data_IF_202977745095
#
_entry.id   IF_202977745095
#
_cell.length_a   1.000
_cell.length_b   1.000
_cell.length_c   1.000
_cell.angle_alpha   90.00
_cell.angle_beta   90.00
_cell.angle_gamma   90.00
#
_symmetry.space_group_name_H-M   'P 1'
#
loop_
_entity.id
_entity.type
_entity.pdbx_description
1 polymer ?
#
# COMPACT_ATOMS: atom_id res chain seq x y z
N UNK A 1 9.17 2.58 -19.51
CA UNK A 1 8.39 2.70 -20.21
C UNK A 1 7.55 1.87 -20.37
N UNK A 2 6.26 2.31 -20.45
CA UNK A 2 5.13 0.42 -20.80
C UNK A 2 5.23 0.02 -21.16
N UNK A 3 5.63 -1.78 -21.06
CA UNK A 3 5.37 -2.64 -22.56
C UNK A 3 4.21 -2.48 -23.33
N UNK A 4 3.77 -2.78 -24.62
CA UNK A 4 2.44 -2.97 -25.26
C UNK A 4 1.38 -4.18 -24.69
N UNK A 5 2.04 -5.06 -23.93
CA UNK A 5 1.64 -5.57 -23.09
C UNK A 5 0.77 -5.50 -21.72
N UNK A 6 2.06 -4.36 -20.72
CA UNK A 6 1.31 -3.39 -19.91
C UNK A 6 0.28 -2.17 -20.26
N UNK A 7 0.96 -1.92 -21.26
CA UNK A 7 -0.14 -0.56 -21.81
C UNK A 7 -1.53 -1.47 -22.10
N UNK A 8 -1.67 -2.75 -22.54
CA UNK A 8 -3.02 -3.06 -22.83
C UNK A 8 -4.31 -3.99 -21.19
N UNK A 9 -2.75 -4.07 -19.95
CA UNK A 9 -3.18 -4.45 -19.06
C UNK A 9 -3.80 -2.93 -18.35
N UNK A 10 -3.19 -2.27 -18.54
CA UNK A 10 -3.45 -0.56 -17.76
C UNK A 10 -4.91 -0.18 -18.11
N UNK A 11 -5.14 -0.04 -19.76
CA UNK A 11 -6.24 0.33 -20.12
C UNK A 11 -7.49 -0.87 -19.89
N UNK A 12 -7.01 -1.96 -19.59
CA UNK A 12 -8.18 -3.38 -19.15
C UNK A 12 -8.49 -2.74 -17.94
N UNK A 13 -7.55 -2.65 -17.09
CA UNK A 13 -7.68 -2.58 -15.73
C UNK A 13 -8.64 -1.11 -15.18
N UNK A 14 -8.22 0.30 -16.14
CA UNK A 14 -8.77 0.97 -15.98
C UNK A 14 -10.62 1.42 -16.43
N UNK A 15 -10.55 0.15 -17.63
CA UNK A 15 -11.96 0.55 -18.06
C UNK A 15 -13.21 -0.31 -17.06
N UNK A 16 -12.65 -1.41 -16.21
CA UNK A 16 -13.21 -1.90 -15.29
C UNK A 16 -13.45 -1.23 -14.15
N UNK A 17 -12.51 -0.15 -13.72
CA UNK A 17 -12.25 0.62 -12.55
C UNK A 17 -13.30 1.85 -12.75
N UNK A 18 -13.46 1.80 -13.97
CA UNK A 18 -14.27 3.12 -14.66
C UNK A 18 -15.95 2.50 -14.30
N UNK A 19 -16.73 0.97 -14.21
CA UNK A 19 -17.38 0.23 -14.65
C UNK A 19 -18.21 0.13 -12.66
N UNK A 20 -16.38 -0.53 -12.16
CA UNK A 20 -16.66 -0.86 -10.73
C UNK A 20 -15.57 -0.28 -9.98
N UNK A 21 -15.68 0.37 -9.24
CA UNK A 21 -14.85 1.05 -8.14
C UNK A 21 -14.26 -0.13 -7.06
N UNK A 22 -15.42 -0.91 -7.16
CA UNK A 22 -15.14 -2.01 -5.90
C UNK A 22 -13.76 -2.62 -6.18
N UNK A 23 -13.09 -2.58 -7.31
CA UNK A 23 -12.25 -3.66 -7.60
C UNK A 23 -11.05 -3.19 -7.06
N UNK A 24 -10.54 -3.46 -5.96
CA UNK A 24 -9.08 -3.43 -5.19
C UNK A 24 -8.07 -4.17 -5.79
N UNK A 25 -7.52 -4.97 -6.82
CA UNK A 25 -7.42 -5.73 -7.47
C UNK A 25 -7.01 -4.70 -8.69
N UNK A 26 -7.56 -3.99 -9.66
CA UNK A 26 -7.59 -3.17 -10.39
C UNK A 26 -7.01 -2.33 -10.06
N UNK A 27 -7.06 -1.57 -9.22
CA UNK A 27 -6.71 -0.24 -8.24
C UNK A 27 -5.19 -0.50 -7.91
N UNK A 28 -4.69 -1.49 -7.41
CA UNK A 28 -3.38 -1.88 -6.79
C UNK A 28 -2.53 -2.53 -8.74
N UNK A 29 -3.75 -2.84 -9.23
CA UNK A 29 -2.28 -3.30 -10.71
C UNK A 29 -2.26 -1.69 -11.37
N UNK A 30 -3.22 -0.43 -11.73
CA UNK A 30 -2.65 0.80 -11.74
C UNK A 30 -1.79 1.30 -10.92
N UNK A 31 -2.37 1.39 -9.70
CA UNK A 31 -1.35 2.14 -8.91
C UNK A 31 0.58 1.63 -9.00
N UNK A 32 0.67 0.26 -9.41
CA UNK A 32 1.38 -0.08 -9.22
C UNK A 32 2.39 0.61 -11.09
N UNK A 33 1.94 0.05 -11.73
CA UNK A 33 1.95 0.43 -13.34
C UNK A 33 2.53 1.79 -13.79
N UNK A 34 1.82 2.35 -12.68
CA UNK A 34 1.62 4.53 -13.19
C UNK A 34 2.91 4.89 -11.76
N UNK A 35 2.98 3.98 -11.02
CA UNK A 35 3.78 4.14 -9.92
C UNK A 35 4.89 3.99 -10.18
N UNK A 36 5.29 2.78 -10.23
CA UNK A 36 6.59 2.06 -10.44
C UNK A 36 8.19 2.87 -11.15
N UNK A 37 8.16 3.84 -11.47
CA UNK A 37 8.93 5.08 -11.90
C UNK A 37 9.66 5.36 -10.66
N UNK A 38 8.17 6.17 -9.51
CA UNK A 38 8.59 6.86 -8.57
C UNK A 38 9.23 5.70 -7.18
N UNK A 39 7.96 4.45 -6.95
CA UNK A 39 8.95 4.06 -6.09
C UNK A 39 10.34 3.58 -6.78
N UNK A 40 10.43 3.78 -7.34
CA UNK A 40 12.22 3.02 -7.75
C UNK A 40 13.02 4.52 -6.96
N UNK A 41 12.59 5.55 -7.64
CA UNK A 41 13.08 6.59 -7.24
C UNK A 41 13.32 7.04 -5.35
N UNK A 42 11.90 6.73 -4.88
CA UNK A 42 12.23 6.66 -3.59
C UNK A 42 13.15 5.78 -3.00
N UNK A 43 12.87 4.56 -4.01
CA UNK A 43 14.07 3.48 -3.05
C UNK A 43 15.38 3.94 -3.08
N UNK A 44 15.98 4.37 -4.30
CA UNK A 44 17.49 4.91 -4.75
C UNK A 44 17.49 5.82 -3.70
N UNK A 45 16.54 6.88 -3.26
CA UNK A 45 16.81 7.91 -2.56
C UNK A 45 16.57 7.22 -0.90
N UNK A 46 15.59 6.72 -0.52
CA UNK A 46 16.50 5.68 0.47
C UNK A 46 17.86 4.91 1.00
N UNK A 47 18.07 4.48 0.18
CA UNK A 47 19.44 3.49 0.30
C UNK A 47 20.23 4.89 0.42
N UNK A 48 20.35 5.96 -0.74
CA UNK A 48 21.28 6.85 -0.35
C UNK A 48 21.30 7.80 1.05
N UNK A 49 20.38 7.67 1.81
CA UNK A 49 19.43 8.27 3.12
C UNK A 49 20.41 7.23 3.93
N UNK A 50 20.19 6.29 3.72
CA UNK A 50 20.39 4.91 4.80
C UNK A 50 19.12 4.49 5.58
N UNK A 51 17.95 4.58 4.80
CA UNK A 51 16.48 4.96 5.58
C UNK A 51 16.27 3.65 6.59
N UNK A 52 15.82 3.92 7.86
CA UNK A 52 15.24 3.17 8.66
C UNK A 52 14.26 2.22 8.18
N UNK A 53 13.67 2.83 7.83
CA UNK A 53 12.35 2.28 6.85
C UNK A 53 12.86 0.64 5.92
N UNK A 54 14.08 1.04 5.34
CA UNK A 54 14.34 -0.14 4.32
C UNK A 54 15.23 -1.18 5.12
N UNK A 55 15.60 -0.82 6.50
CA UNK A 55 16.52 -1.55 7.19
C UNK A 55 15.12 -2.35 8.38
N UNK A 56 14.70 -1.94 8.96
CA UNK A 56 13.73 -2.13 9.58
C UNK A 56 12.43 -2.67 9.26
N UNK A 57 11.91 -2.51 8.24
CA UNK A 57 10.75 -2.99 7.56
C UNK A 57 10.02 -2.72 8.50
N UNK A 58 9.10 -1.83 8.89
CA UNK A 58 8.16 -1.84 10.06
C UNK A 58 7.13 -2.00 9.26
N UNK A 59 6.50 -2.88 9.91
CA UNK A 59 4.64 -2.93 9.46
C UNK A 59 3.68 -2.84 10.39
N UNK A 60 2.35 -2.20 9.92
CA UNK A 60 1.16 -1.93 10.84
C UNK A 60 0.46 -2.98 10.91
N UNK A 61 0.54 -4.20 11.41
CA UNK A 61 -0.08 -5.15 11.82
C UNK A 61 -0.62 -5.81 13.08
N UNK A 62 -1.20 -6.44 13.48
CA UNK A 62 -1.57 -7.26 14.66
C UNK A 62 -0.08 -7.83 15.46
N UNK A 63 0.83 -7.94 14.96
CA UNK A 63 2.04 -8.46 15.65
C UNK A 63 2.78 -7.36 16.24
N UNK A 64 2.96 -5.69 15.54
CA UNK A 64 3.31 -4.37 15.88
C UNK A 64 2.34 -3.73 16.62
N UNK A 65 1.16 -4.15 16.65
CA UNK A 65 0.05 -3.07 17.09
C UNK A 65 -0.93 -3.52 17.99
N UNK A 66 -0.74 -2.89 19.01
CA UNK A 66 -2.29 -3.28 19.91
C UNK A 66 -3.28 -2.99 19.73
N UNK A 67 -3.94 -3.00 18.92
CA UNK A 67 -5.59 -2.43 18.35
C UNK A 67 -6.39 -2.58 19.22
N UNK A 68 -6.74 -3.79 20.54
CA UNK A 68 -7.71 -3.44 21.73
C UNK A 68 -6.97 -2.37 22.26
N UNK A 69 -5.50 -1.93 23.34
CA UNK A 69 -5.18 -1.22 23.94
C UNK A 69 -5.71 0.32 22.95
N UNK A 70 -5.22 0.69 21.43
CA UNK A 70 -5.41 1.61 21.07
C UNK A 70 -7.34 1.69 21.01
N UNK A 71 -8.33 0.75 21.00
CA UNK A 71 -9.69 1.12 21.25
C UNK A 71 -9.99 1.94 22.45
N UNK A 72 -9.01 1.47 23.57
CA UNK A 72 -9.08 1.52 24.88
C UNK A 72 -8.54 3.59 24.55
N UNK A 73 -8.09 4.01 24.18
CA UNK A 73 -6.97 5.33 24.03
C UNK A 73 -8.17 6.22 24.19
N UNK A 74 -8.36 7.62 24.36
CA UNK A 74 -8.95 8.64 24.05
C UNK A 74 -9.41 9.13 22.67
N UNK A 75 -10.17 9.67 22.58
CA UNK A 75 -11.39 10.34 21.28
C UNK A 75 -10.20 10.91 20.66
N UNK A 76 -9.27 11.56 21.33
CA UNK A 76 -8.42 13.06 20.36
C UNK A 76 -6.85 12.64 20.23
N UNK A 77 -6.38 11.21 21.13
CA UNK A 77 -5.28 10.43 20.54
C UNK A 77 -5.48 10.00 18.98
N UNK A 78 -4.30 10.07 18.42
CA UNK A 78 -4.14 9.50 17.02
C UNK A 78 -4.75 8.23 16.85
N UNK A 79 -4.28 7.38 17.82
CA UNK A 79 -4.59 5.83 17.88
C UNK A 79 -6.23 5.14 18.12
N UNK A 80 -6.21 6.15 18.75
CA UNK A 80 -7.34 5.99 19.08
C UNK A 80 -8.42 6.47 17.93
N UNK A 81 -8.39 7.44 17.63
CA UNK A 81 -8.80 7.86 16.23
C UNK A 81 -9.37 7.39 15.38
N UNK A 82 -7.70 6.50 14.65
CA UNK A 82 -7.35 6.09 13.93
C UNK A 82 -8.48 4.65 14.04
N UNK A 83 -8.34 3.44 15.28
CA UNK A 83 -9.08 2.39 15.37
C UNK A 83 -10.61 2.98 15.17
N UNK A 84 -11.13 3.80 15.85
CA UNK A 84 -12.44 4.43 15.74
C UNK A 84 -13.01 4.47 13.87
N UNK A 85 -11.90 5.31 13.23
CA UNK A 85 -12.28 5.26 12.08
C UNK A 85 -12.35 3.84 11.10
N UNK A 86 -11.40 2.57 11.24
CA UNK A 86 -11.48 1.58 11.05
C UNK A 86 -12.97 1.07 11.29
N UNK A 87 -13.03 0.74 12.63
CA UNK A 87 -14.38 -0.08 13.42
C UNK A 87 -16.15 0.55 12.31
N UNK A 88 -16.07 2.24 12.43
CA UNK A 88 -16.67 3.02 12.06
C UNK A 88 -17.00 2.78 10.73
N UNK A 89 -16.32 2.39 10.00
CA UNK A 89 -16.20 2.30 8.45
C UNK A 89 -16.36 0.87 8.30
N UNK A 90 -16.16 -0.15 9.01
CA UNK A 90 -16.09 -1.29 8.44
C UNK A 90 -14.63 -1.75 7.60
N UNK A 91 -13.22 -0.92 8.07
CA UNK A 91 -12.43 -1.06 7.37
C UNK A 91 -11.76 -2.30 8.04
N UNK A 92 -10.34 -2.75 7.28
CA UNK A 92 -9.76 -3.77 8.01
C UNK A 92 -8.50 -3.40 7.34
N UNK A 93 -7.70 -3.88 8.65
CA UNK A 93 -5.85 -3.69 8.08
C UNK A 93 -5.92 -3.98 6.57
N UNK A 94 -4.87 -3.14 5.80
CA UNK A 94 -4.07 -3.40 4.79
C UNK A 94 -3.25 -4.60 5.48
N UNK A 95 -3.31 -6.12 5.08
CA UNK A 95 -2.61 -7.09 4.96
C UNK A 95 -2.51 -7.62 3.81
N UNK A 96 -2.43 -7.22 2.75
CA UNK A 96 -2.85 -7.76 1.07
C UNK A 96 -1.18 -7.47 0.53
N UNK A 97 -0.20 -8.31 0.38
CA UNK A 97 1.29 -7.58 -0.23
C UNK A 97 1.11 -8.01 -1.53
N UNK A 98 0.38 -8.12 -2.35
CA UNK A 98 0.32 -8.12 -3.52
C UNK A 98 0.65 -6.88 -3.95
N UNK A 99 2.08 -6.90 -4.18
CA UNK A 99 2.77 -6.14 -5.35
C UNK A 99 3.72 -7.07 -6.66
N UNK A 100 3.27 -8.30 -6.29
CA UNK A 100 3.82 -8.99 -6.87
C UNK A 100 3.65 -9.43 -8.50
N UNK A 101 2.12 -9.30 -8.65
CA UNK A 101 1.89 -8.98 -10.31
C UNK A 101 2.69 -8.57 -11.56
N UNK A 102 3.06 -7.17 -11.19
CA UNK A 102 3.79 -6.55 -11.81
C UNK A 102 5.47 -5.89 -11.23
N UNK A 103 5.34 -5.73 -10.10
CA UNK A 103 6.84 -5.04 -9.89
C UNK A 103 7.63 -6.54 -9.12
N UNK A 104 8.52 -6.82 -9.50
CA UNK A 104 9.49 -8.18 -9.27
C UNK A 104 10.60 -7.98 -8.04
N UNK A 105 10.75 -6.48 -8.14
CA UNK A 105 12.05 -5.92 -6.87
C UNK A 105 11.18 -6.22 -5.99
N UNK A 106 11.79 -6.79 -4.77
CA UNK A 106 11.04 -7.24 -3.50
C UNK A 106 11.22 -5.50 -2.39
N UNK A 107 11.98 -4.73 -2.88
CA UNK A 107 12.43 -3.70 -2.09
C UNK A 107 11.26 -2.72 -2.42
N UNK A 108 11.30 -2.63 -3.97
CA UNK A 108 10.15 -1.57 -4.45
C UNK A 108 8.35 -2.50 -4.06
N UNK A 109 8.31 -3.75 -3.86
CA UNK A 109 7.33 -4.02 -3.43
C UNK A 109 7.07 -3.56 -1.88
N UNK A 110 7.87 -4.22 -0.93
CA UNK A 110 7.85 -3.37 0.27
C UNK A 110 7.19 -2.03 0.44
N UNK A 111 7.91 -1.16 -0.51
CA UNK A 111 7.49 0.56 -0.30
C UNK A 111 6.12 0.62 -0.70
N UNK A 112 5.92 -0.62 -1.47
CA UNK A 112 4.09 0.03 -2.36
C UNK A 112 3.58 -0.37 -1.17
N UNK A 113 3.79 -2.05 -0.43
CA UNK A 113 3.12 -2.28 0.49
C UNK A 113 3.25 -1.06 1.76
N UNK A 114 4.32 -0.40 1.87
CA UNK A 114 3.98 0.25 3.15
C UNK A 114 3.51 1.86 3.09
N UNK A 115 3.69 1.98 1.74
CA UNK A 115 2.25 3.27 1.39
C UNK A 115 1.11 2.97 1.45
N UNK A 116 0.74 1.74 0.96
CA UNK A 116 -1.31 1.31 1.06
C UNK A 116 -1.19 0.99 2.68
N UNK A 117 -0.75 1.31 3.72
CA UNK A 117 -0.90 0.93 4.97
C UNK A 117 -0.96 2.19 5.72
#
# INVERSE_FOLDING_TARGET
>A
MLSPHEGRLLAGAIARLLRDSSRLDDIHLVAELVGRRRFAALLAEGRRLDSPILRERPEIDGQSVDFERLRSLPADTLGGAYVRHLDGNGLKLYLDQTSDRVIRDPEVGYLIHRYRQ
#
